data_IF_994549834686
#
_entry.id   IF_994549834686
#
_cell.length_a   1.000
_cell.length_b   1.000
_cell.length_c   1.000
_cell.angle_alpha   90.00
_cell.angle_beta   90.00
_cell.angle_gamma   90.00
#
_symmetry.space_group_name_H-M   'P 1'
#
loop_
_entity.id
_entity.type
_entity.pdbx_description
1 polymer ?
#
# COMPACT_ATOMS: atom_id res chain seq x y z
N UNK A 1 -11.68 -25.22 -16.36
CA UNK A 1 -11.05 -24.53 -17.14
C UNK A 1 -11.05 -22.60 -17.14
N UNK A 2 -10.84 -22.20 -17.31
CA UNK A 2 -10.59 -20.66 -17.40
C UNK A 2 -11.64 -20.16 -18.01
N UNK A 3 -13.12 -19.42 -17.79
CA UNK A 3 -13.96 -18.86 -17.85
C UNK A 3 -14.15 -18.13 -19.02
N UNK A 4 -13.19 -17.32 -19.40
CA UNK A 4 -12.52 -16.33 -20.45
C UNK A 4 -11.97 -16.87 -21.90
N UNK A 5 -11.16 -17.93 -21.52
CA UNK A 5 -10.11 -18.11 -22.45
C UNK A 5 -9.77 -19.93 -22.47
N UNK A 6 -10.51 -20.61 -21.88
CA UNK A 6 -10.26 -21.80 -21.94
C UNK A 6 -9.01 -22.52 -21.44
N UNK A 7 -8.00 -21.93 -20.78
CA UNK A 7 -6.63 -22.24 -20.22
C UNK A 7 -6.83 -22.59 -19.02
N UNK A 8 -5.59 -23.27 -18.33
CA UNK A 8 -5.40 -23.50 -16.78
C UNK A 8 -5.84 -22.27 -16.04
N UNK A 9 -6.52 -23.01 -15.09
CA UNK A 9 -6.70 -21.32 -13.80
C UNK A 9 -5.88 -21.63 -12.72
N UNK A 10 -5.09 -20.31 -12.51
CA UNK A 10 -4.72 -19.88 -11.69
C UNK A 10 -5.06 -19.32 -10.15
N UNK A 11 -6.54 -18.55 -10.42
CA UNK A 11 -6.89 -17.97 -9.45
C UNK A 11 -8.25 -18.21 -9.34
N UNK A 12 -9.31 -18.61 -8.16
CA UNK A 12 -10.28 -18.89 -8.00
C UNK A 12 -10.84 -17.94 -6.86
N UNK A 13 -12.25 -16.74 -7.85
CA UNK A 13 -12.57 -16.03 -6.94
C UNK A 13 -13.34 -16.54 -5.87
N UNK A 14 -14.18 -15.88 -5.08
CA UNK A 14 -15.16 -16.06 -4.12
C UNK A 14 -16.62 -16.37 -4.46
N UNK A 15 -16.80 -16.02 -5.80
CA UNK A 15 -18.34 -16.55 -6.42
C UNK A 15 -17.78 -17.63 -7.57
N UNK A 16 -16.70 -18.13 -7.06
CA UNK A 16 -16.32 -20.03 -7.69
C UNK A 16 -15.91 -20.10 -9.10
N UNK A 17 -15.55 -18.17 -9.82
CA UNK A 17 -15.26 -18.25 -11.10
C UNK A 17 -13.48 -18.45 -11.43
N UNK A 18 -12.88 -19.11 -11.78
CA UNK A 18 -11.99 -19.71 -12.53
C UNK A 18 -11.32 -19.19 -13.39
N UNK A 19 -10.06 -18.36 -13.14
CA UNK A 19 -9.45 -17.56 -14.64
C UNK A 19 -8.02 -18.01 -14.42
N UNK A 20 -7.46 -18.10 -15.77
CA UNK A 20 -6.12 -18.22 -15.81
C UNK A 20 -4.95 -16.80 -15.63
N UNK A 21 -3.54 -17.26 -15.52
CA UNK A 21 -3.04 -16.12 -14.94
C UNK A 21 -2.99 -14.63 -16.19
N UNK A 22 -3.21 -14.46 -17.43
CA UNK A 22 -3.64 -13.27 -18.43
C UNK A 22 -4.68 -12.86 -18.11
N UNK A 23 -5.58 -13.25 -17.63
CA UNK A 23 -6.95 -13.31 -17.38
C UNK A 23 -7.22 -12.39 -15.91
N UNK A 24 -6.88 -13.14 -15.33
CA UNK A 24 -6.04 -11.98 -13.64
C UNK A 24 -5.21 -10.97 -13.76
N UNK A 25 -4.38 -10.59 -14.37
CA UNK A 25 -3.82 -9.69 -14.86
C UNK A 25 -4.57 -8.54 -15.26
N UNK A 26 -5.60 -9.20 -16.59
CA UNK A 26 -6.17 -8.06 -16.92
C UNK A 26 -7.39 -7.52 -16.34
N UNK A 27 -8.08 -8.49 -15.06
CA UNK A 27 -8.78 -8.15 -14.46
C UNK A 27 -8.37 -7.51 -12.97
N UNK A 28 -7.17 -7.41 -12.58
CA UNK A 28 -6.05 -7.08 -11.56
C UNK A 28 -6.16 -5.26 -11.92
N UNK A 29 -5.24 -5.18 -13.20
CA UNK A 29 -4.94 -3.46 -13.77
C UNK A 29 -6.63 -3.22 -13.99
N UNK A 30 -7.29 -3.65 -14.35
CA UNK A 30 -8.81 -3.48 -14.44
C UNK A 30 -9.39 -2.54 -13.05
N UNK A 31 -9.19 -3.98 -12.23
CA UNK A 31 -9.92 -3.35 -11.17
C UNK A 31 -9.33 -2.12 -10.43
N UNK A 32 -7.90 -2.21 -10.61
CA UNK A 32 -6.87 -0.60 -10.12
C UNK A 32 -7.52 0.63 -10.70
N UNK A 33 -7.02 0.54 -12.10
CA UNK A 33 -8.13 1.55 -12.68
C UNK A 33 -9.36 2.02 -12.17
N UNK A 34 -10.19 1.17 -11.76
CA UNK A 34 -11.45 1.00 -10.83
C UNK A 34 -11.44 1.87 -9.71
N UNK A 35 -10.63 1.26 -8.96
CA UNK A 35 -10.59 2.00 -7.92
C UNK A 35 -9.95 3.46 -7.57
N UNK A 36 -8.82 3.69 -9.10
CA UNK A 36 -8.34 4.81 -8.71
C UNK A 36 -9.45 6.18 -9.07
N UNK A 37 -10.82 5.70 -10.11
CA UNK A 37 -11.65 6.28 -10.70
C UNK A 37 -12.69 6.64 -10.01
N UNK A 38 -13.16 5.60 -9.08
CA UNK A 38 -13.96 5.95 -8.33
C UNK A 38 -14.09 6.17 -6.68
N UNK A 39 -12.69 6.39 -6.55
CA UNK A 39 -12.44 7.11 -5.17
C UNK A 39 -12.04 8.24 -5.72
N UNK A 40 -11.68 8.78 -6.70
CA UNK A 40 -11.27 10.25 -7.05
C UNK A 40 -9.90 10.60 -7.00
N UNK A 41 -8.91 9.41 -7.02
CA UNK A 41 -7.35 9.23 -6.12
C UNK A 41 -6.48 10.03 -7.13
N UNK A 42 -6.99 9.88 -8.38
CA UNK A 42 -5.54 11.07 -9.08
C UNK A 42 -6.37 11.68 -10.24
N UNK A 43 -6.33 12.72 -10.71
CA UNK A 43 -6.68 13.67 -11.78
C UNK A 43 -5.86 13.85 -12.72
N UNK A 44 -6.39 14.13 -13.82
CA UNK A 44 -5.18 14.64 -15.07
C UNK A 44 -4.36 15.87 -14.42
N UNK A 45 -2.99 15.34 -14.56
CA UNK A 45 -2.15 16.77 -14.69
C UNK A 45 -1.62 16.42 -12.86
N UNK A 46 -2.16 15.81 -11.76
CA UNK A 46 -1.63 15.28 -10.65
C UNK A 46 0.03 14.33 -11.13
N UNK A 47 0.45 15.61 -10.08
CA UNK A 47 1.86 14.53 -9.68
C UNK A 47 1.52 13.58 -8.34
N UNK A 48 2.46 12.05 -8.53
CA UNK A 48 1.64 11.08 -7.78
C UNK A 48 2.98 10.97 -6.80
N UNK A 49 3.55 10.69 -5.82
CA UNK A 49 4.39 10.22 -4.96
C UNK A 49 4.33 8.97 -4.50
N UNK A 50 5.19 7.94 -4.19
CA UNK A 50 4.97 6.96 -3.97
C UNK A 50 6.97 6.18 -3.58
N UNK A 51 6.44 5.77 -2.43
CA UNK A 51 7.40 5.41 -2.14
C UNK A 51 8.12 3.86 -2.29
N UNK A 52 9.29 4.52 -2.42
CA UNK A 52 10.26 2.78 -3.17
C UNK A 52 10.25 1.64 -1.86
N UNK A 53 9.69 0.58 -1.94
CA UNK A 53 10.00 -0.56 -1.01
C UNK A 53 10.55 -1.88 -1.99
N UNK A 54 11.17 -2.53 -0.98
CA UNK A 54 11.21 -4.00 -1.71
C UNK A 54 10.47 -4.76 -1.57
N UNK A 55 9.29 -4.60 -0.70
CA UNK A 55 8.18 -5.98 -0.56
C UNK A 55 7.08 -5.91 -1.87
N UNK A 56 6.19 -6.78 -2.02
CA UNK A 56 5.41 -7.23 -2.91
C UNK A 56 4.07 -5.90 -3.50
N UNK A 57 3.80 -5.55 -1.95
CA UNK A 57 2.83 -4.52 -2.00
C UNK A 57 3.88 -3.32 -2.74
N UNK A 58 4.52 -2.38 -2.32
CA UNK A 58 5.34 -1.48 -2.97
C UNK A 58 5.69 -2.03 -4.48
N UNK A 59 6.44 -2.72 -4.92
CA UNK A 59 6.87 -3.64 -6.48
C UNK A 59 5.37 -3.19 -7.17
N UNK A 60 4.16 -3.82 -6.64
CA UNK A 60 3.03 -4.04 -7.55
C UNK A 60 2.35 -2.81 -7.37
N UNK A 61 2.47 -2.02 -6.24
CA UNK A 61 1.80 -0.40 -6.29
C UNK A 61 3.26 0.76 -7.77
N UNK A 62 4.21 -0.12 -7.34
CA UNK A 62 5.13 1.29 -8.57
C UNK A 62 4.50 0.76 -9.86
N UNK A 63 4.39 -0.72 -10.02
CA UNK A 63 4.34 -1.51 -11.43
C UNK A 63 3.02 -0.89 -11.92
N UNK A 64 1.60 -0.80 -10.64
CA UNK A 64 0.21 -0.32 -11.31
C UNK A 64 0.36 1.21 -11.62
N UNK A 65 1.21 2.10 -11.05
CA UNK A 65 0.92 3.37 -11.47
C UNK A 65 1.81 3.73 -12.90
N UNK A 66 3.06 2.83 -12.70
CA UNK A 66 3.43 3.08 -14.18
C UNK A 66 2.49 2.95 -15.22
N UNK A 67 1.56 1.96 -15.09
CA UNK A 67 -0.01 2.01 -16.56
C UNK A 67 -0.47 3.23 -16.49
N UNK A 68 -0.14 3.92 -15.31
CA UNK A 68 -1.60 5.30 -15.80
C UNK A 68 -0.28 6.25 -16.30
N UNK A 69 1.25 6.14 -15.94
CA UNK A 69 2.00 7.06 -16.36
C UNK A 69 2.29 6.88 -17.65
N UNK A 70 2.22 5.69 -18.18
CA UNK A 70 2.55 5.28 -19.32
C UNK A 70 1.02 6.16 -20.81
N UNK A 71 -0.09 6.26 -20.22
CA UNK A 71 -0.64 6.87 -20.30
C UNK A 71 -0.60 8.54 -20.80
N UNK A 72 0.09 9.20 -19.88
CA UNK A 72 0.25 10.65 -19.90
C UNK A 72 -0.68 11.61 -19.01
N UNK A 73 -1.01 10.86 -18.32
CA UNK A 73 -2.35 11.61 -17.85
C UNK A 73 -1.86 11.88 -16.32
N UNK A 74 -1.27 11.63 -15.64
CA UNK A 74 -0.63 11.73 -14.49
C UNK A 74 1.09 11.87 -14.29
N UNK A 75 2.04 12.12 -13.58
CA UNK A 75 3.03 12.18 -13.26
C UNK A 75 3.59 11.53 -12.02
N UNK A 76 4.05 10.15 -12.41
CA UNK A 76 4.63 9.28 -11.29
C UNK A 76 5.76 10.17 -10.39
N UNK A 77 6.24 10.00 -9.31
CA UNK A 77 7.65 10.40 -8.82
C UNK A 77 7.56 9.43 -7.58
N UNK A 78 9.26 8.44 -7.76
CA UNK A 78 9.37 7.55 -6.81
C UNK A 78 10.45 8.41 -6.09
N UNK A 79 9.94 8.10 -4.60
CA UNK A 79 10.34 8.70 -3.26
C UNK A 79 11.13 7.88 -2.29
N UNK A 80 12.62 7.81 -2.00
CA UNK A 80 13.29 7.27 -1.51
C UNK A 80 13.01 7.64 0.39
N UNK A 81 13.48 6.42 0.93
CA UNK A 81 13.87 5.92 2.35
C UNK A 81 13.84 7.66 3.35
N UNK A 82 15.37 8.47 2.03
CA UNK A 82 15.58 9.88 2.34
C UNK A 82 14.41 10.91 2.86
N UNK A 83 13.50 10.82 1.70
CA UNK A 83 12.60 11.29 1.76
C UNK A 83 11.62 11.11 2.75
N UNK A 84 11.53 10.21 3.03
CA UNK A 84 10.65 9.26 4.03
C UNK A 84 10.31 10.78 5.35
N UNK A 85 8.76 10.95 5.64
CA UNK A 85 8.58 11.83 6.47
C UNK A 85 9.56 11.25 8.08
N UNK A 86 9.35 10.20 8.34
CA UNK A 86 10.39 9.58 9.32
C UNK A 86 12.31 9.92 9.33
N UNK A 87 12.26 10.15 8.16
CA UNK A 87 14.00 10.41 8.41
C UNK A 87 14.14 12.20 8.16
N UNK A 88 13.05 12.87 8.17
CA UNK A 88 13.06 14.23 8.22
C UNK A 88 11.94 14.68 8.99
N UNK A 89 12.27 15.13 10.85
CA UNK A 89 11.05 15.62 11.47
C UNK A 89 10.29 16.87 11.09
N UNK A 90 11.06 17.63 10.42
CA UNK A 90 10.44 19.05 9.85
C UNK A 90 9.53 19.32 8.61
N UNK A 91 10.13 18.15 7.57
CA UNK A 91 9.19 17.78 6.36
C UNK A 91 7.61 17.28 6.86
N UNK A 92 7.91 16.74 8.05
CA UNK A 92 6.14 16.40 8.82
C UNK A 92 5.45 17.31 9.44
N UNK A 93 5.94 18.59 9.69
CA UNK A 93 5.20 19.61 10.08
C UNK A 93 4.25 20.47 8.76
N UNK A 94 4.66 20.14 7.34
CA UNK A 94 3.83 20.45 6.34
C UNK A 94 2.77 19.19 6.16
N UNK A 95 2.98 17.76 6.34
CA UNK A 95 1.43 17.39 6.26
C UNK A 95 1.69 16.44 7.65
N UNK A 96 0.29 17.07 8.36
CA UNK A 96 -0.38 16.47 8.97
C UNK A 96 -0.19 16.02 9.93
N UNK A 97 0.28 16.52 11.26
CA UNK A 97 0.54 15.70 12.58
C UNK A 97 0.12 14.45 13.09
N UNK A 98 -1.20 14.26 12.77
CA UNK A 98 -1.55 13.24 12.69
C UNK A 98 -1.43 11.62 12.08
N UNK A 99 -0.78 12.02 10.43
CA UNK A 99 -0.85 11.26 9.64
C UNK A 99 0.34 10.19 9.74
N UNK A 100 1.00 11.15 10.60
CA UNK A 100 2.78 10.96 11.27
C UNK A 100 2.40 9.81 12.45
N UNK A 101 1.81 9.86 13.18
CA UNK A 101 1.45 8.95 14.41
C UNK A 101 0.96 7.17 13.61
N UNK A 102 0.24 7.54 12.53
CA UNK A 102 -0.77 6.35 11.78
C UNK A 102 1.00 5.77 10.83
N UNK A 103 1.85 6.38 10.51
CA UNK A 103 3.05 6.15 9.92
C UNK A 103 3.99 5.35 11.07
N UNK A 104 4.03 6.24 12.23
CA UNK A 104 4.69 6.13 13.51
C UNK A 104 4.46 5.14 13.97
N UNK A 105 3.54 4.09 14.17
CA UNK A 105 2.97 3.22 14.70
C UNK A 105 3.30 2.51 13.69
N UNK A 106 3.28 2.10 12.10
CA UNK A 106 3.18 1.10 11.16
C UNK A 106 4.98 1.03 11.16
N UNK A 107 6.00 2.40 11.02
CA UNK A 107 7.17 2.39 11.69
C UNK A 107 7.92 2.22 12.89
N UNK A 108 7.13 2.32 13.60
CA UNK A 108 7.71 2.09 15.32
C UNK A 108 7.55 0.18 15.03
N UNK A 109 6.56 -0.54 14.50
CA UNK A 109 6.93 -1.76 14.42
C UNK A 109 7.85 -2.23 13.12
N UNK A 110 8.27 -1.36 12.33
CA UNK A 110 9.16 -1.57 11.46
C UNK A 110 10.87 -1.28 11.93
N UNK A 111 10.83 -0.17 12.96
CA UNK A 111 12.25 0.36 13.22
C UNK A 111 12.60 -0.53 14.71
N UNK A 112 11.49 -1.28 15.78
CA UNK A 112 11.64 -2.35 16.43
C UNK A 112 12.76 -3.68 15.94
N UNK A 113 12.22 -3.99 14.49
CA UNK A 113 12.30 -4.98 14.31
C UNK A 113 13.85 -4.45 13.19
N UNK A 114 14.06 -3.78 13.30
CA UNK A 114 15.68 -3.48 12.97
C UNK A 114 16.72 -2.58 14.51
N UNK A 115 15.98 -2.26 15.13
CA UNK A 115 16.77 -2.09 16.59
C UNK A 115 17.72 -3.45 17.05
N UNK A 116 16.47 -4.17 16.99
CA UNK A 116 16.80 -5.81 17.84
C UNK A 116 18.24 -6.96 16.69
N UNK A 117 18.20 -6.40 15.71
CA UNK A 117 19.02 -6.81 14.59
C UNK A 117 20.19 -6.42 14.95
N UNK A 118 20.74 -5.27 15.56
CA UNK A 118 21.96 -4.99 16.30
C UNK A 118 22.94 -4.41 15.31
N UNK A 119 22.18 -3.79 13.97
CA UNK A 119 23.24 -3.20 12.75
C UNK A 119 23.32 -1.73 13.30
N UNK A 120 24.69 -1.56 14.00
CA UNK A 120 24.80 0.09 14.25
C UNK A 120 25.11 0.63 12.81
N UNK A 121 24.33 1.27 12.48
CA UNK A 121 24.77 2.68 11.29
C UNK A 121 25.28 4.09 11.87
N UNK A 122 26.60 3.81 11.72
CA UNK A 122 27.16 5.50 12.67
C UNK A 122 26.57 6.50 11.58
N UNK A 123 26.15 7.24 12.26
CA UNK A 123 25.66 8.51 11.93
C UNK A 123 26.53 9.53 11.63
N UNK A 124 27.64 8.95 11.68
CA UNK A 124 28.52 10.81 11.84
C UNK A 124 29.06 10.98 10.25
N UNK A 125 29.24 10.52 9.30
CA UNK A 125 29.37 11.22 7.64
C UNK A 125 28.40 11.37 6.71
N UNK A 126 27.33 11.21 6.65
CA UNK A 126 26.37 11.83 5.72
C UNK A 126 25.83 13.26 5.36
N UNK A 127 26.47 13.94 6.52
CA UNK A 127 26.09 15.58 6.04
C UNK A 127 26.40 16.57 4.77
N UNK A 128 28.32 15.75 4.38
CA UNK A 128 28.79 16.65 3.05
C UNK A 128 28.33 15.59 1.29
N UNK A 129 27.87 14.92 1.69
CA UNK A 129 27.24 14.69 0.46
C UNK A 129 25.97 15.20 -0.23
N UNK A 130 25.01 16.04 0.88
CA UNK A 130 23.67 15.99 0.51
C UNK A 130 23.77 17.33 -0.45
N UNK A 131 24.44 18.13 -0.05
CA UNK A 131 24.65 19.34 -1.30
C UNK A 131 24.54 19.41 -2.48
N UNK A 132 25.59 18.49 -2.98
CA UNK A 132 25.60 18.10 -4.56
C UNK A 132 23.90 17.25 -5.32
N UNK A 133 23.32 16.44 -4.53
CA UNK A 133 22.03 16.31 -4.89
C UNK A 133 21.04 16.85 -4.94
N UNK A 134 20.48 17.90 -4.67
CA UNK A 134 19.81 18.64 -4.34
C UNK A 134 19.56 19.60 -5.72
N UNK A 135 20.59 19.77 -6.43
CA UNK A 135 20.59 20.42 -7.48
C UNK A 135 19.94 20.12 -9.24
N UNK A 136 19.42 18.86 -8.86
CA UNK A 136 18.90 17.94 -10.06
C UNK A 136 17.17 17.61 -9.75
N UNK A 137 17.19 17.52 -8.43
CA UNK A 137 15.27 17.32 -7.96
C UNK A 137 14.46 18.81 -8.35
N UNK A 138 14.60 18.95 -9.77
CA UNK A 138 13.71 20.02 -9.94
C UNK A 138 12.24 19.39 -9.51
N UNK A 139 11.62 20.44 -8.39
CA UNK A 139 10.31 21.44 -7.66
C UNK A 139 9.53 20.61 -8.29
N UNK A 140 9.19 18.98 -8.61
CA UNK A 140 8.10 18.64 -8.65
C UNK A 140 6.88 18.88 -7.48
N UNK A 141 5.76 19.94 -7.06
CA UNK A 141 5.17 19.83 -6.04
C UNK A 141 4.09 18.92 -6.11
N UNK A 142 4.36 17.74 -5.44
CA UNK A 142 3.54 16.45 -4.85
C UNK A 142 2.27 16.52 -4.87
N UNK A 143 1.17 16.02 -5.61
CA UNK A 143 0.03 16.70 -5.20
C UNK A 143 -0.35 15.75 -3.97
N UNK A 144 -0.17 14.38 -4.35
CA UNK A 144 -0.40 12.92 -3.83
C UNK A 144 0.71 12.29 -3.55
N UNK A 145 0.35 11.28 -2.58
CA UNK A 145 1.10 10.18 -1.80
C UNK A 145 0.54 9.20 -2.28
N UNK A 146 0.88 7.94 -2.63
CA UNK A 146 0.09 6.61 -3.01
C UNK A 146 0.72 5.62 -1.91
N UNK A 147 0.36 5.08 -1.30
CA UNK A 147 0.64 4.36 -0.18
C UNK A 147 0.07 2.57 -0.45
N UNK A 148 1.45 1.49 -0.69
CA UNK A 148 0.73 0.41 -0.94
C UNK A 148 -0.41 -0.57 0.09
N UNK A 149 -1.09 0.15 0.66
CA UNK A 149 -2.50 -0.61 1.89
C UNK A 149 -3.56 -1.04 0.64
N UNK A 150 -3.42 -2.98 1.43
CA UNK A 150 -4.31 -3.92 1.01
C UNK A 150 -5.44 -3.45 2.03
N UNK A 151 -6.30 -4.33 1.61
CA UNK A 151 -7.49 -4.54 2.44
C UNK A 151 -6.97 -5.31 3.46
N UNK A 152 -6.36 -6.10 3.66
CA UNK A 152 -5.79 -6.96 4.18
C UNK A 152 -5.58 -5.96 5.85
N UNK A 153 -4.50 -5.33 5.56
CA UNK A 153 -3.72 -4.15 6.42
C UNK A 153 -4.99 -3.54 7.04
N UNK A 154 -5.47 -3.11 6.30
CA UNK A 154 -6.88 -2.36 6.48
C UNK A 154 -7.76 -2.44 7.59
N UNK A 155 -8.29 -3.93 7.39
CA UNK A 155 -9.20 -5.15 8.23
C UNK A 155 -8.42 -5.22 9.42
N UNK A 156 -6.91 -5.34 9.50
CA UNK A 156 -6.78 -6.10 10.22
C UNK A 156 -6.47 -4.89 11.33
N UNK A 157 -6.61 -3.55 10.89
CA UNK A 157 -5.92 -1.95 11.44
C UNK A 157 -6.96 -1.60 12.07
N UNK A 158 -8.86 -2.02 11.33
CA UNK A 158 -9.52 -1.54 12.19
C UNK A 158 -10.16 -2.70 13.26
N UNK A 159 -9.67 -3.70 13.16
CA UNK A 159 -9.79 -5.02 13.96
C UNK A 159 -9.44 -4.79 15.52
N UNK A 160 -7.71 -4.20 15.27
CA UNK A 160 -6.60 -4.14 15.96
C UNK A 160 -7.60 -2.79 17.12
N UNK A 161 -8.00 -1.97 16.69
CA UNK A 161 -8.43 -1.10 17.22
C UNK A 161 -9.81 -1.11 18.05
N UNK A 162 -10.73 -1.70 17.47
CA UNK A 162 -12.12 -2.33 18.18
C UNK A 162 -11.29 -3.24 19.39
N UNK A 163 -10.64 -4.25 19.21
CA UNK A 163 -10.08 -4.70 20.13
C UNK A 163 -9.77 -3.98 21.46
N UNK A 164 -8.72 -3.20 20.84
CA UNK A 164 -8.32 -2.15 22.03
C UNK A 164 -8.78 -1.06 22.44
N UNK A 165 -10.58 -0.85 21.98
CA UNK A 165 -11.55 0.53 22.18
C UNK A 165 -10.93 2.11 22.69
N UNK A 166 -10.06 1.50 21.30
CA UNK A 166 -9.36 3.51 20.91
C UNK A 166 -10.16 3.86 19.44
N UNK A 167 -11.07 4.02 19.66
CA UNK A 167 -11.94 4.52 18.13
C UNK A 167 -11.28 5.86 17.78
N UNK A 168 -10.38 6.62 18.55
CA UNK A 168 -9.97 8.37 18.18
C UNK A 168 -8.98 7.75 16.60
N UNK A 169 -8.19 6.35 16.81
CA UNK A 169 -7.25 6.61 15.64
C UNK A 169 -8.16 5.59 14.53
N UNK A 170 -9.32 5.60 14.27
CA UNK A 170 -9.63 4.99 13.49
C UNK A 170 -10.35 5.65 12.04
N UNK A 171 -10.29 7.30 12.42
CA UNK A 171 -11.10 7.85 11.73
C UNK A 171 -10.28 8.44 10.59
N UNK A 172 -8.92 8.27 9.91
CA UNK A 172 -8.02 8.75 8.78
C UNK A 172 -7.60 6.45 7.89
N UNK A 173 -9.15 5.97 8.05
CA UNK A 173 -8.90 4.69 7.76
C UNK A 173 -9.43 4.86 5.66
N UNK A 174 -9.77 6.07 5.62
CA UNK A 174 -10.61 6.15 4.27
C UNK A 174 -9.59 5.72 2.98
N UNK A 175 -9.95 5.46 1.72
CA UNK A 175 -9.19 5.29 0.63
C UNK A 175 -8.33 6.58 0.42
N UNK A 176 -9.20 7.63 0.47
CA UNK A 176 -8.78 9.09 0.01
C UNK A 176 -8.30 9.32 1.35
N UNK A 177 -7.16 10.21 2.29
CA UNK A 177 -6.71 11.09 2.85
C UNK A 177 -6.53 12.37 2.79
N UNK A 178 -6.98 13.44 2.62
CA UNK A 178 -6.35 14.76 1.92
C UNK A 178 -5.40 14.39 0.58
N UNK A 179 -4.25 14.20 1.05
CA UNK A 179 -2.96 14.10 -0.28
C UNK A 179 -2.76 12.39 -0.32
N UNK A 180 -3.32 11.72 0.54
CA UNK A 180 -2.80 10.30 1.13
C UNK A 180 -3.59 9.72 0.08
N UNK A 181 -3.19 8.43 -0.69
CA UNK A 181 -4.12 7.73 -1.58
C UNK A 181 -3.38 6.44 -1.40
N UNK A 182 -4.91 5.03 -1.22
CA UNK A 182 -4.82 3.60 -1.40
C UNK A 182 -4.88 3.14 -2.65
N UNK A 183 -4.00 3.31 -3.61
CA UNK A 183 -4.78 2.32 -4.92
C UNK A 183 -4.38 0.92 -4.77
N UNK A 184 -4.09 0.31 -3.54
CA UNK A 184 -4.65 -1.39 -3.35
C UNK A 184 -5.34 -1.43 -1.89
N UNK A 185 -6.07 -0.57 -2.07
CA UNK A 185 -7.69 -0.62 -1.31
C UNK A 185 -8.50 -1.80 -0.85
N UNK A 186 -9.01 -2.02 -2.33
CA UNK A 186 -9.75 -2.90 -2.81
C UNK A 186 -9.14 -4.75 -2.96
N UNK A 187 -8.28 -4.55 -2.49
CA UNK A 187 -6.92 -5.79 -2.85
C UNK A 187 -6.82 -6.65 -1.82
N UNK A 188 -6.58 -7.80 -1.79
CA UNK A 188 -6.21 -8.77 -0.96
C UNK A 188 -4.87 -9.15 -1.07
N UNK A 189 -4.20 -9.09 -0.17
CA UNK A 189 -2.26 -9.57 -0.27
C UNK A 189 -2.05 -10.75 -1.04
N UNK A 190 -3.00 -11.83 -1.07
CA UNK A 190 -2.94 -13.10 -1.64
C UNK A 190 -3.19 -12.19 -3.43
N UNK A 191 -3.75 -12.00 -3.81
CA UNK A 191 -4.35 -11.51 -4.99
C UNK A 191 -3.20 -10.58 -5.65
N UNK A 192 -2.77 -9.35 -4.62
CA UNK A 192 -1.28 -8.54 -5.15
C UNK A 192 0.25 -9.73 -5.24
N UNK A 193 0.09 -10.45 -4.22
CA UNK A 193 1.54 -11.44 -4.30
C UNK A 193 0.80 -12.19 -5.33
N UNK A 194 -0.30 -12.49 -5.85
CA UNK A 194 -0.07 -13.37 -6.96
C UNK A 194 -0.21 -12.68 -8.38
N UNK A 195 -0.50 -11.38 -8.83
CA UNK A 195 -0.15 -10.20 -9.53
C UNK A 195 1.48 -10.22 -9.72
N UNK A 196 2.31 -10.04 -8.90
CA UNK A 196 3.61 -10.13 -8.55
C UNK A 196 4.32 -11.56 -8.89
N UNK A 197 3.87 -12.14 -8.74
CA UNK A 197 4.53 -13.77 -9.68
C UNK A 197 4.01 -13.85 -10.87
N UNK A 198 2.97 -13.43 -11.26
CA UNK A 198 2.33 -13.59 -12.18
C UNK A 198 3.52 -12.17 -13.38
N UNK A 199 3.59 -11.77 -13.18
CA UNK A 199 4.49 -10.31 -13.75
C UNK A 199 5.99 -10.65 -13.93
N UNK A 200 6.24 -11.29 -12.71
CA UNK A 200 7.94 -11.98 -12.77
C UNK A 200 8.69 -10.41 -12.29
N UNK A 201 7.69 -9.83 -11.11
CA UNK A 201 8.41 -8.54 -10.96
C UNK A 201 9.25 -9.35 -9.51
N UNK A 202 10.26 -8.48 -9.43
CA UNK A 202 11.46 -9.03 -8.27
C UNK A 202 11.01 -8.36 -7.00
N UNK A 203 10.70 -9.20 -6.08
CA UNK A 203 10.52 -8.36 -4.57
C UNK A 203 11.12 -9.44 -3.32
N UNK A 204 11.64 -8.95 -2.41
CA UNK A 204 11.92 -9.50 -0.85
C UNK A 204 10.48 -9.74 -0.30
N UNK A 205 10.51 -11.25 -0.32
CA UNK A 205 9.73 -12.17 0.59
C UNK A 205 9.78 -11.79 2.22
N UNK A 206 9.38 -10.72 2.53
CA UNK A 206 9.51 -10.61 4.31
C UNK A 206 8.24 -11.45 5.01
N UNK A 207 8.86 -12.64 5.84
CA UNK A 207 7.89 -12.98 6.50
C UNK A 207 7.41 -11.96 7.60
N UNK A 208 6.48 -11.39 7.19
CA UNK A 208 5.59 -10.72 8.40
C UNK A 208 5.54 -11.57 9.95
N UNK A 209 5.73 -11.23 10.93
CA UNK A 209 5.35 -11.25 11.99
C UNK A 209 3.76 -11.55 11.95
N UNK A 210 3.47 -12.64 12.00
CA UNK A 210 1.45 -12.74 12.41
C UNK A 210 1.86 -12.30 14.02
N UNK A 211 0.70 -11.26 14.55
CA UNK A 211 -0.31 -11.84 16.38
C UNK A 211 -1.08 -12.57 16.05
N UNK A 212 -1.74 -13.05 17.06
CA UNK A 212 -3.16 -13.67 17.30
C UNK A 212 -4.23 -12.18 16.85
N UNK A 213 -4.02 -11.09 16.61
CA UNK A 213 -5.43 -10.84 15.76
C UNK A 213 -5.36 -11.14 14.16
N UNK A 214 -4.17 -11.11 13.72
CA UNK A 214 -3.86 -11.01 12.23
C UNK A 214 -4.46 -12.85 12.00
N UNK A 215 -4.05 -13.50 13.18
CA UNK A 215 -4.31 -15.41 12.90
C UNK A 215 -5.80 -14.95 12.89
N UNK A 216 -6.47 -14.25 14.06
CA UNK A 216 -7.88 -14.29 14.15
C UNK A 216 -8.77 -13.86 13.11
N UNK A 217 -7.94 -12.78 12.18
CA UNK A 217 -8.84 -12.37 11.01
C UNK A 217 -8.81 -13.03 10.10
N UNK A 218 -7.08 -13.60 9.48
CA UNK A 218 -7.65 -14.64 9.15
C UNK A 218 -8.17 -15.91 8.92
N UNK A 219 -8.44 -16.21 10.42
CA UNK A 219 -9.32 -17.54 10.62
C UNK A 219 -10.83 -17.46 10.34
N UNK A 220 -11.15 -15.52 10.42
CA UNK A 220 -12.82 -15.47 10.04
C UNK A 220 -12.81 -14.98 8.55
N UNK A 221 -11.88 -14.88 7.50
CA UNK A 221 -11.54 -15.26 6.25
C UNK A 221 -11.68 -16.69 5.89
N UNK A 222 -11.28 -17.39 6.52
CA UNK A 222 -11.07 -18.40 5.77
C UNK A 222 -12.32 -19.39 6.52
N UNK A 223 -13.55 -18.74 7.28
CA UNK A 223 -14.87 -19.59 7.70
C UNK A 223 -16.03 -18.48 6.58
N UNK A 224 -15.60 -17.34 6.60
CA UNK A 224 -16.30 -16.25 5.96
C UNK A 224 -15.82 -15.71 4.99
N UNK A 225 -15.66 -16.72 3.69
CA UNK A 225 -14.98 -15.59 2.51
C UNK A 225 -15.39 -14.30 2.22
N UNK A 226 -14.71 -13.08 2.22
CA UNK A 226 -15.06 -11.47 1.96
C UNK A 226 -15.01 -10.67 3.66
N UNK A 227 -15.07 -11.10 4.45
CA UNK A 227 -15.01 -10.92 5.99
C UNK A 227 -14.13 -9.39 6.06
N UNK A 228 -13.08 -9.84 5.92
CA UNK A 228 -11.63 -8.24 5.58
C UNK A 228 -12.64 -7.29 4.88
N UNK A 229 -13.22 -7.57 3.43
CA UNK A 229 -13.60 -6.62 2.68
C UNK A 229 -15.21 -5.74 4.02
N UNK A 230 -15.79 -7.11 4.33
CA UNK A 230 -16.89 -6.45 5.37
C UNK A 230 -16.85 -5.87 6.29
N UNK A 231 -15.52 -5.98 7.28
CA UNK A 231 -15.03 -5.47 8.24
C UNK A 231 -15.07 -3.92 7.61
N UNK A 232 -13.52 -3.21 6.45
CA UNK A 232 -13.54 -2.27 6.00
C UNK A 232 -14.88 -1.33 5.58
N UNK A 233 -15.91 -1.99 4.77
CA UNK A 233 -17.45 -1.60 4.22
C UNK A 233 -18.42 -0.98 5.57
N UNK A 234 -18.33 -1.49 6.62
CA UNK A 234 -18.68 -1.40 7.46
C UNK A 234 -18.03 -0.24 8.56
N UNK A 235 -16.70 -0.07 8.57
CA UNK A 235 -16.12 1.12 8.90
C UNK A 235 -16.23 2.15 8.37
N UNK A 236 -16.18 2.07 6.66
CA UNK A 236 -16.31 3.16 5.65
C UNK A 236 -18.09 3.68 6.03
N UNK A 237 -18.72 2.94 6.65
CA UNK A 237 -20.30 3.43 6.32
C UNK A 237 -20.40 3.98 7.82
N UNK A 238 -19.52 3.99 8.97
CA UNK A 238 -19.53 4.34 10.55
C UNK A 238 -18.83 5.74 10.46
N UNK A 239 -18.19 6.08 9.21
CA UNK A 239 -17.53 7.43 9.19
C UNK A 239 -17.14 8.27 8.05
#
# INVERSE_FOLDING_TARGET
MCQQCKTKPVYEFTNKRKVCGNCFIKWFEKKFLYTLRKFEMVKCGDVVGYFKGGGFRDVVLENCLGVIAGRGRVKIVGLTLRDSPAAHPNLLARYNHRLIAQYQILSRYFVEENLLRGKQIGVGSLANNFKKSRAKQDKFKINRIAIPQTTDLIAYGVVNVIIKSDVKDLRNVKSVDKKIIRPLFLFLDKEVELYAKLKRLKFKKTKEKKDKVSDFVDGLERKHPEIKWAVVQSWLKIN
#
